data_IF_709576028245
#
_entry.id   IF_709576028245
#
_cell.length_a   1.000
_cell.length_b   1.000
_cell.length_c   1.000
_cell.angle_alpha   90.00
_cell.angle_beta   90.00
_cell.angle_gamma   90.00
#
_symmetry.space_group_name_H-M   'P 1'
#
loop_
_entity.id
_entity.type
_entity.pdbx_description
1 polymer ?
#
# COMPACT_ATOMS: atom_id res chain seq x y z
N UNK A 1 11.95 -6.31 4.66
CA UNK A 1 10.88 -5.62 4.92
C UNK A 1 11.40 -5.25 6.48
N UNK A 2 10.72 -3.72 6.83
CA UNK A 2 10.87 -3.31 8.06
C UNK A 2 10.77 -4.40 9.51
N UNK A 3 11.43 -4.01 10.64
CA UNK A 3 11.40 -4.74 11.79
C UNK A 3 10.71 -3.98 12.42
N UNK A 4 9.88 -2.87 12.11
CA UNK A 4 9.15 -1.76 13.31
C UNK A 4 7.69 -2.47 13.71
N UNK A 5 7.62 -2.62 14.72
CA UNK A 5 6.33 -2.59 15.27
C UNK A 5 5.51 -1.26 15.25
N UNK A 6 4.43 -1.27 14.43
CA UNK A 6 3.53 -0.41 14.74
C UNK A 6 2.39 -0.43 15.68
N UNK A 7 1.53 0.23 16.65
CA UNK A 7 0.54 0.45 17.41
C UNK A 7 -0.65 0.91 16.27
N UNK A 8 -1.51 -0.40 15.79
CA UNK A 8 -2.60 0.43 15.13
C UNK A 8 -3.54 0.41 15.97
N UNK A 9 -4.34 2.12 15.17
CA UNK A 9 -5.60 2.65 15.62
C UNK A 9 -6.75 1.18 16.31
N UNK A 10 -7.64 1.47 17.20
CA UNK A 10 -8.93 0.23 17.48
C UNK A 10 -9.91 0.51 16.14
N UNK A 11 -9.59 1.53 15.09
CA UNK A 11 -10.91 2.05 14.46
C UNK A 11 -9.95 2.59 13.31
N UNK A 12 -10.31 2.48 11.96
CA UNK A 12 -9.45 3.13 10.98
C UNK A 12 -11.11 4.08 10.53
N UNK A 13 -10.91 5.63 10.33
CA UNK A 13 -11.83 6.17 9.65
C UNK A 13 -12.37 6.01 8.16
N UNK A 14 -11.58 5.77 7.73
CA UNK A 14 -11.52 5.33 5.86
C UNK A 14 -11.15 4.17 5.35
N UNK A 15 -11.78 3.71 4.58
CA UNK A 15 -11.48 2.57 3.38
C UNK A 15 -11.82 2.76 2.09
N UNK A 16 -10.91 1.91 1.60
CA UNK A 16 -11.48 2.05 -0.08
C UNK A 16 -10.57 0.97 -0.59
N UNK A 17 -11.58 0.64 -1.87
CA UNK A 17 -10.50 -0.28 -2.98
C UNK A 17 -10.21 0.27 -4.02
N UNK A 18 -8.76 -0.65 -4.07
CA UNK A 18 -7.89 0.31 -5.52
C UNK A 18 -7.67 -0.93 -6.24
N UNK A 19 -7.88 -0.94 -7.64
CA UNK A 19 -7.87 -1.58 -8.75
C UNK A 19 -5.73 -1.68 -9.10
N UNK A 20 -5.17 -2.28 -8.99
CA UNK A 20 -4.05 -3.06 -8.79
C UNK A 20 -3.58 -2.87 -10.57
N UNK A 21 -2.49 -2.22 -11.36
CA UNK A 21 -2.17 -1.89 -12.26
C UNK A 21 -0.92 -2.70 -12.78
N UNK A 22 -0.59 -3.40 -13.82
CA UNK A 22 0.85 -3.94 -13.97
C UNK A 22 2.14 -3.08 -14.05
N UNK A 23 1.70 -1.61 -14.27
CA UNK A 23 3.06 -0.73 -13.44
C UNK A 23 3.30 -0.53 -11.87
N UNK A 24 1.88 -0.85 -11.70
CA UNK A 24 2.03 -1.07 -10.05
C UNK A 24 2.60 -2.19 -9.28
N UNK A 25 3.12 -3.50 -9.98
CA UNK A 25 4.05 -4.80 -9.91
C UNK A 25 5.73 -4.61 -10.42
N UNK A 26 6.27 -4.30 -9.28
CA UNK A 26 8.17 -4.53 -9.61
C UNK A 26 8.63 -6.04 -10.16
N UNK A 27 9.49 -6.10 -10.50
CA UNK A 27 10.27 -6.90 -11.52
C UNK A 27 10.53 -8.37 -10.65
N UNK A 28 10.11 -8.59 -8.73
CA UNK A 28 9.95 -9.69 -8.06
C UNK A 28 8.77 -10.30 -8.05
N UNK A 29 7.76 -9.59 -9.02
CA UNK A 29 6.54 -10.14 -8.88
C UNK A 29 5.94 -9.48 -7.68
N UNK A 30 6.08 -8.38 -7.36
CA UNK A 30 5.09 -7.65 -5.63
C UNK A 30 4.74 -6.33 -6.16
N UNK A 31 3.91 -5.97 -5.21
CA UNK A 31 3.52 -4.41 -5.25
C UNK A 31 4.75 -3.79 -5.15
N UNK A 32 5.26 -2.93 -5.71
CA UNK A 32 6.39 -1.72 -5.77
C UNK A 32 6.14 -0.74 -4.58
N UNK A 33 7.32 -0.53 -3.79
CA UNK A 33 6.93 0.33 -2.28
C UNK A 33 6.60 1.25 -2.90
N UNK A 34 7.38 2.07 -4.30
CA UNK A 34 7.67 3.40 -4.90
C UNK A 34 5.68 3.60 -5.08
N UNK A 35 5.30 2.81 -5.54
CA UNK A 35 3.73 2.53 -6.21
C UNK A 35 2.37 2.76 -4.84
N UNK A 36 2.90 2.17 -3.61
CA UNK A 36 1.92 2.41 -2.11
C UNK A 36 1.91 3.80 -2.20
N UNK A 37 2.82 4.82 -2.68
CA UNK A 37 2.40 5.69 -1.97
C UNK A 37 2.01 6.65 -2.85
N UNK A 38 1.94 6.45 -4.14
CA UNK A 38 0.91 6.98 -5.42
C UNK A 38 -0.39 6.39 -4.97
N UNK A 39 -0.34 5.29 -4.17
CA UNK A 39 -1.76 4.35 -4.57
C UNK A 39 -2.41 5.22 -2.81
N UNK A 40 -1.74 5.53 -1.80
CA UNK A 40 -2.10 6.21 -0.58
C UNK A 40 -2.19 7.50 -0.78
N UNK A 41 -2.08 8.17 -2.05
CA UNK A 41 -2.50 9.57 -2.27
C UNK A 41 -3.57 9.54 -3.06
N UNK A 42 -4.22 8.46 -4.11
CA UNK A 42 -5.32 8.29 -4.61
C UNK A 42 -6.60 7.49 -3.79
N UNK A 43 -6.55 7.09 -2.73
CA UNK A 43 -7.69 6.63 -1.85
C UNK A 43 -8.10 7.99 -1.18
#
# INVERSE_FOLDING_TARGET
MARLKLTLPEKFHFTTELSIRISDVNYANHLGNDAVLSLIHEA
#
